data_IF_764898557339
#
_entry.id   IF_764898557339
#
_cell.length_a   1.000
_cell.length_b   1.000
_cell.length_c   1.000
_cell.angle_alpha   90.00
_cell.angle_beta   90.00
_cell.angle_gamma   90.00
#
_symmetry.space_group_name_H-M   'P 1'
#
loop_
_entity.id
_entity.type
_entity.pdbx_description
1 polymer ?
#
# COMPACT_ATOMS: atom_id res chain seq x y z
N UNK A 1 13.10 42.93 -26.19
CA UNK A 1 13.10 42.59 -25.45
C UNK A 1 12.62 41.47 -25.12
N UNK A 2 13.50 39.82 -24.65
CA UNK A 2 12.81 38.76 -25.06
C UNK A 2 11.37 38.12 -24.48
N UNK A 3 11.13 38.68 -22.87
CA UNK A 3 10.15 38.76 -21.88
C UNK A 3 8.78 39.35 -22.58
N UNK A 4 9.05 40.90 -22.83
CA UNK A 4 8.48 42.10 -23.46
C UNK A 4 7.95 41.60 -24.25
N UNK A 5 8.76 40.91 -25.82
CA UNK A 5 8.27 40.52 -27.29
C UNK A 5 7.47 39.27 -27.21
N UNK A 6 7.62 38.30 -25.97
CA UNK A 6 6.92 37.16 -25.71
C UNK A 6 5.57 37.84 -25.50
N UNK A 7 5.57 38.92 -24.39
CA UNK A 7 3.94 39.03 -23.66
C UNK A 7 3.01 39.57 -25.20
N UNK A 8 3.99 40.79 -25.67
CA UNK A 8 2.98 41.07 -26.49
C UNK A 8 2.80 40.38 -27.57
N UNK A 9 2.94 39.17 -27.76
CA UNK A 9 2.46 38.25 -28.77
C UNK A 9 1.89 37.01 -28.61
N UNK A 10 1.31 37.40 -26.59
CA UNK A 10 0.82 36.58 -26.50
C UNK A 10 1.05 35.14 -25.96
N UNK A 11 2.56 34.95 -26.16
CA UNK A 11 3.12 33.29 -25.85
C UNK A 11 3.69 32.81 -24.83
N UNK A 12 2.59 32.50 -23.78
CA UNK A 12 2.72 32.05 -22.62
C UNK A 12 3.38 31.12 -22.20
N UNK A 13 3.37 29.92 -22.92
CA UNK A 13 5.07 28.76 -22.48
C UNK A 13 6.26 29.42 -22.84
N UNK A 14 6.76 30.41 -24.07
CA UNK A 14 7.76 31.56 -23.76
C UNK A 14 8.25 32.19 -22.78
N UNK A 15 7.06 32.71 -22.40
CA UNK A 15 7.26 33.53 -21.10
C UNK A 15 7.55 33.00 -19.83
N UNK A 16 7.00 31.70 -19.76
CA UNK A 16 7.12 30.24 -18.58
C UNK A 16 8.53 30.23 -18.89
N UNK A 17 9.32 29.43 -19.75
CA UNK A 17 10.19 29.47 -20.29
C UNK A 17 11.58 30.21 -19.76
N UNK A 18 11.34 31.82 -20.19
CA UNK A 18 12.24 33.04 -19.99
C UNK A 18 12.10 33.47 -18.89
N UNK A 19 11.20 32.70 -18.06
CA UNK A 19 11.16 33.41 -16.50
C UNK A 19 11.49 32.44 -15.61
N UNK A 20 11.72 30.97 -16.15
CA UNK A 20 12.28 29.70 -15.59
C UNK A 20 14.07 29.69 -15.65
N UNK A 21 14.69 30.70 -16.53
CA UNK A 21 15.80 30.97 -17.00
C UNK A 21 16.11 32.19 -16.10
N UNK A 22 15.30 32.95 -15.32
CA UNK A 22 15.81 34.27 -14.62
C UNK A 22 15.84 35.65 -15.21
N UNK A 23 14.66 35.47 -16.51
CA UNK A 23 14.63 36.95 -16.98
C UNK A 23 13.48 37.57 -15.88
N UNK A 24 13.77 39.04 -15.72
CA UNK A 24 12.69 39.45 -14.55
C UNK A 24 11.96 40.29 -15.47
N UNK A 25 10.69 40.19 -14.66
CA UNK A 25 9.66 40.73 -15.33
C UNK A 25 9.00 42.25 -14.71
N UNK A 26 9.86 42.54 -13.71
CA UNK A 26 9.76 43.61 -13.06
C UNK A 26 10.04 44.94 -13.93
N UNK A 27 10.86 44.47 -14.79
CA UNK A 27 12.08 45.44 -15.45
C UNK A 27 10.83 45.94 -16.65
N UNK A 28 10.51 47.49 -16.81
CA UNK A 28 9.94 48.07 -17.44
C UNK A 28 10.13 48.68 -19.18
N UNK A 29 10.09 48.69 -20.05
CA UNK A 29 10.02 49.23 -21.20
C UNK A 29 10.74 50.53 -21.10
N UNK A 30 11.44 50.62 -22.48
CA UNK A 30 11.76 52.71 -22.74
C UNK A 30 10.77 53.48 -22.24
N UNK A 31 9.62 52.93 -22.87
CA UNK A 31 8.35 53.69 -22.27
C UNK A 31 7.82 53.96 -21.03
N UNK A 32 8.80 52.96 -19.79
CA UNK A 32 7.62 52.47 -18.57
C UNK A 32 6.46 52.09 -18.74
N UNK A 33 6.39 51.38 -19.63
CA UNK A 33 5.38 50.00 -19.39
C UNK A 33 6.03 48.76 -18.80
N UNK A 34 5.60 48.27 -17.57
CA UNK A 34 5.44 47.03 -17.62
C UNK A 34 4.45 45.73 -18.17
N UNK A 35 5.04 44.21 -18.12
CA UNK A 35 4.90 43.60 -19.02
C UNK A 35 3.19 43.05 -18.96
N UNK A 36 2.89 43.80 -16.97
CA UNK A 36 1.25 43.13 -17.10
C UNK A 36 0.14 44.32 -17.92
N UNK A 37 0.81 45.57 -18.43
CA UNK A 37 0.25 46.49 -19.00
C UNK A 37 0.40 46.34 -20.45
N UNK A 38 1.04 45.13 -20.88
CA UNK A 38 0.90 44.73 -22.06
C UNK A 38 0.39 43.50 -22.58
N UNK A 39 -0.25 42.73 -21.69
CA UNK A 39 -0.80 41.50 -21.96
C UNK A 39 -2.54 41.82 -22.74
N UNK A 40 -2.64 41.17 -23.45
CA UNK A 40 -3.80 41.25 -24.27
C UNK A 40 -4.73 39.75 -24.28
N UNK A 41 -4.51 38.89 -23.31
CA UNK A 41 -5.32 37.66 -22.71
C UNK A 41 -5.44 37.91 -21.24
N UNK A 42 -6.56 37.04 -20.97
CA UNK A 42 -7.09 36.84 -19.44
C UNK A 42 -6.14 36.10 -18.65
N UNK A 43 -5.54 35.03 -19.74
CA UNK A 43 -4.89 33.92 -19.02
C UNK A 43 -3.37 34.01 -19.15
N UNK A 44 -2.90 35.39 -19.89
CA UNK A 44 -1.39 35.68 -19.86
C UNK A 44 -1.45 36.83 -18.66
N UNK A 45 -2.90 37.80 -18.10
CA UNK A 45 -2.90 38.51 -17.13
C UNK A 45 -2.74 37.79 -16.14
N UNK A 46 -3.80 36.91 -16.10
CA UNK A 46 -4.09 36.09 -14.69
C UNK A 46 -2.44 35.62 -14.03
N UNK A 47 -1.81 34.76 -15.69
CA UNK A 47 -0.65 34.14 -15.41
C UNK A 47 0.85 35.43 -14.54
N UNK A 48 0.76 36.33 -14.95
CA UNK A 48 2.15 37.32 -15.05
C UNK A 48 1.33 38.46 -13.21
N UNK A 49 0.16 38.38 -12.80
CA UNK A 49 -0.18 39.02 -12.13
C UNK A 49 -0.04 37.75 -10.64
N UNK A 50 -0.21 36.94 -10.65
CA UNK A 50 0.01 35.76 -9.81
C UNK A 50 1.49 35.77 -9.75
N UNK A 51 2.58 35.58 -10.96
CA UNK A 51 3.54 35.49 -10.50
C UNK A 51 4.39 36.20 -9.61
N UNK A 52 3.45 37.84 -9.90
CA UNK A 52 4.28 39.04 -9.76
C UNK A 52 3.59 39.00 -8.16
N UNK A 53 2.89 38.96 -7.12
CA UNK A 53 2.48 38.24 -6.07
C UNK A 53 3.41 36.88 -5.93
N UNK A 54 3.11 36.44 -6.22
CA UNK A 54 4.59 34.97 -5.49
C UNK A 54 5.68 35.82 -4.96
N UNK A 55 6.27 36.65 -6.15
CA UNK A 55 7.45 37.29 -6.01
C UNK A 55 7.70 38.65 -4.78
N UNK A 56 6.42 39.27 -4.32
CA UNK A 56 6.43 40.15 -3.67
C UNK A 56 5.86 39.88 -2.27
N UNK A 57 5.45 38.42 -2.22
CA UNK A 57 4.96 37.36 -1.11
C UNK A 57 2.94 37.95 -0.96
N UNK A 58 2.76 37.00 -0.74
CA UNK A 58 0.78 37.01 -0.27
C UNK A 58 1.11 37.38 0.88
N UNK A 59 0.08 38.27 1.37
CA UNK A 59 -1.02 38.26 2.37
C UNK A 59 -0.91 37.06 3.15
N UNK A 60 -0.83 37.39 4.50
CA UNK A 60 -1.69 36.30 5.68
C UNK A 60 -3.07 35.75 5.21
N UNK A 61 -3.96 36.26 4.43
CA UNK A 61 -5.33 36.52 4.65
C UNK A 61 -5.62 36.00 3.29
N UNK A 62 -4.84 35.99 2.18
CA UNK A 62 -4.74 35.63 0.67
C UNK A 62 -5.13 33.92 1.08
N UNK A 63 -6.72 33.60 0.39
CA UNK A 63 -7.05 31.75 0.01
C UNK A 63 -5.46 31.45 -0.90
N UNK A 64 -5.28 32.20 -1.53
CA UNK A 64 -4.34 31.37 -2.45
C UNK A 64 -2.55 31.02 -2.06
N UNK A 65 -2.37 31.92 -0.67
CA UNK A 65 -1.37 31.74 0.05
C UNK A 65 -0.33 30.71 0.47
N UNK A 66 -1.44 29.17 0.53
CA UNK A 66 -1.19 28.10 0.46
C UNK A 66 -1.09 27.23 -0.90
N UNK A 67 -0.18 26.31 -1.27
CA UNK A 67 0.00 25.27 -1.83
C UNK A 67 -1.47 24.47 -1.39
N UNK A 68 -2.33 24.33 -2.28
CA UNK A 68 -3.46 23.25 -2.29
C UNK A 68 -2.79 21.89 -2.87
N UNK A 69 -1.83 21.47 -2.04
CA UNK A 69 -1.57 19.96 -2.18
C UNK A 69 -2.80 18.63 -1.96
N UNK A 70 -3.66 18.70 -3.07
CA UNK A 70 -4.21 17.70 -2.95
C UNK A 70 -3.37 16.22 -3.04
N UNK A 71 -3.96 15.44 -1.91
CA UNK A 71 -3.31 14.43 -1.60
C UNK A 71 -3.76 13.25 -3.06
N UNK A 72 -3.04 12.34 -3.13
CA UNK A 72 -3.16 11.65 -4.09
C UNK A 72 -4.43 10.40 -4.02
N UNK A 73 -5.43 10.98 -3.50
CA UNK A 73 -7.16 10.54 -3.22
C UNK A 73 -7.34 11.05 -4.30
N UNK A 74 -7.18 12.70 -5.04
CA UNK A 74 -8.01 13.34 -5.74
C UNK A 74 -7.78 12.55 -7.42
N UNK A 75 -6.56 11.76 -7.67
CA UNK A 75 -6.23 10.99 -8.26
C UNK A 75 -7.25 9.69 -8.69
N UNK A 76 -7.76 9.26 -7.47
CA UNK A 76 -8.20 7.96 -7.24
C UNK A 76 -9.70 7.81 -7.81
N UNK A 77 -10.16 7.39 -8.76
CA UNK A 77 -11.53 7.08 -9.14
C UNK A 77 -12.37 6.44 -7.99
N UNK A 78 -13.71 7.37 -8.20
CA UNK A 78 -14.31 7.36 -7.15
C UNK A 78 -14.86 6.45 -7.18
N UNK A 79 -15.09 5.33 -7.51
CA UNK A 79 -15.89 3.61 -7.67
C UNK A 79 -14.20 2.59 -8.02
N UNK A 80 -14.29 2.10 -6.85
CA UNK A 80 -13.06 0.53 -7.03
C UNK A 80 -11.92 0.73 -6.52
N UNK A 81 -12.23 0.66 -4.80
CA UNK A 81 -11.38 -0.56 -4.09
C UNK A 81 -9.95 -0.14 -4.03
N UNK A 82 -9.62 0.97 -3.34
CA UNK A 82 -8.07 0.98 -2.63
C UNK A 82 -8.54 0.40 -1.04
N UNK A 83 -7.46 -0.01 -0.57
CA UNK A 83 -7.62 -0.55 1.08
C UNK A 83 -7.02 0.86 1.40
N UNK A 84 -7.80 1.40 2.69
CA UNK A 84 -7.08 2.60 3.25
C UNK A 84 -5.75 2.03 3.99
N UNK A 85 -4.42 2.70 3.42
CA UNK A 85 -3.19 2.03 3.61
C UNK A 85 -3.09 2.17 5.10
N UNK A 86 -3.79 3.68 5.90
CA UNK A 86 -3.42 4.82 6.81
C UNK A 86 -5.45 4.02 7.78
N UNK A 87 -5.80 3.43 6.88
CA UNK A 87 -7.04 3.25 8.81
C UNK A 87 -6.59 2.09 10.01
N UNK A 88 -5.46 1.84 9.49
CA UNK A 88 -4.86 1.40 10.97
C UNK A 88 -3.53 1.95 11.36
N UNK A 89 -3.09 3.10 11.73
CA UNK A 89 -1.99 3.55 11.62
C UNK A 89 -1.69 3.26 13.01
N UNK A 90 -0.20 2.68 13.63
CA UNK A 90 -0.17 2.04 15.02
C UNK A 90 0.14 3.80 15.56
N UNK A 91 -0.68 3.58 16.31
CA UNK A 91 -0.93 4.42 17.47
C UNK A 91 -2.74 4.24 18.15
N UNK A 92 -2.00 5.19 20.10
CA UNK A 92 -3.09 4.65 20.36
C UNK A 92 -4.09 5.34 20.22
N UNK A 93 -5.26 4.74 19.50
CA UNK A 93 -6.73 5.09 18.78
C UNK A 93 -7.64 5.07 20.23
N UNK A 94 -8.02 6.36 19.87
CA UNK A 94 -9.00 6.59 20.92
C UNK A 94 -10.50 5.82 20.18
N UNK A 95 -10.87 4.82 20.00
CA UNK A 95 -11.72 4.02 19.90
C UNK A 95 -12.18 3.01 21.05
N UNK A 96 -12.86 2.98 22.28
CA UNK A 96 -13.23 2.13 22.67
C UNK A 96 -14.29 1.26 22.28
N UNK A 97 -14.54 0.05 23.05
CA UNK A 97 -15.45 -1.26 22.30
C UNK A 97 -14.49 -2.16 21.26
N UNK A 98 -14.00 -2.60 21.64
CA UNK A 98 -14.14 -4.05 21.92
C UNK A 98 -13.30 -4.58 22.64
N UNK A 99 -13.60 -5.70 23.65
CA UNK A 99 -13.22 -6.20 24.74
C UNK A 99 -12.29 -7.23 23.78
N UNK A 100 -11.86 -7.39 22.57
CA UNK A 100 -11.23 -8.57 21.99
C UNK A 100 -9.21 -7.88 22.74
N UNK A 101 -9.08 -8.03 24.05
CA UNK A 101 -8.14 -7.55 24.48
C UNK A 101 -6.81 -8.01 24.04
N UNK A 102 -5.81 -7.49 23.89
CA UNK A 102 -4.51 -7.55 23.18
C UNK A 102 -3.99 -9.08 23.42
N UNK A 103 -4.67 -10.20 23.64
CA UNK A 103 -4.40 -12.00 23.90
C UNK A 103 -3.40 -12.59 23.42
N UNK A 104 -2.57 -12.54 23.58
CA UNK A 104 -1.67 -13.31 22.70
C UNK A 104 -1.60 -14.45 23.07
N UNK A 105 -1.63 -14.80 21.67
CA UNK A 105 -1.63 -16.79 21.73
C UNK A 105 -0.15 -17.26 21.59
N UNK A 106 0.14 -18.03 22.62
CA UNK A 106 1.09 -19.05 22.65
C UNK A 106 1.27 -20.32 22.48
N UNK A 107 1.47 -21.29 21.51
CA UNK A 107 1.77 -22.65 21.20
C UNK A 107 3.26 -22.61 22.16
N UNK A 108 2.65 -23.77 22.58
CA UNK A 108 3.92 -25.13 23.18
C UNK A 108 3.81 -26.45 23.01
N UNK A 109 5.20 -27.03 22.23
CA UNK A 109 4.95 -28.51 21.57
C UNK A 109 6.49 -28.90 22.02
N UNK A 110 6.14 -30.16 22.53
CA UNK A 110 7.59 -31.01 22.80
C UNK A 110 8.37 -31.43 21.35
N UNK A 111 7.52 -31.50 20.41
CA UNK A 111 8.43 -31.51 18.97
C UNK A 111 8.00 -30.26 18.34
N UNK A 112 8.74 -30.12 17.27
CA UNK A 112 9.42 -28.87 16.65
C UNK A 112 8.31 -28.51 15.76
N UNK A 113 7.29 -27.30 15.95
CA UNK A 113 6.34 -27.06 14.96
C UNK A 113 6.55 -26.97 13.37
N UNK A 114 4.98 -27.57 12.75
CA UNK A 114 5.16 -27.71 11.55
C UNK A 114 5.21 -25.71 11.00
N UNK A 115 6.08 -25.42 9.75
CA UNK A 115 6.15 -24.09 9.29
C UNK A 115 4.86 -23.45 8.79
N UNK A 116 4.30 -22.64 9.72
CA UNK A 116 3.02 -22.14 8.71
C UNK A 116 2.89 -20.50 7.86
N UNK A 117 2.52 -20.75 6.97
CA UNK A 117 2.59 -19.95 6.11
C UNK A 117 1.34 -19.15 5.89
N UNK A 118 1.94 -17.17 6.12
CA UNK A 118 0.62 -16.30 5.56
C UNK A 118 0.09 -16.61 4.06
N UNK A 119 -0.90 -16.62 3.93
CA UNK A 119 -1.64 -17.01 2.31
C UNK A 119 -2.97 -16.43 2.31
N UNK A 120 -2.75 -15.64 1.31
CA UNK A 120 -4.54 -14.88 0.77
C UNK A 120 -4.92 -16.27 -0.29
N UNK A 121 -5.99 -16.57 0.14
CA UNK A 121 -6.79 -17.77 -0.50
C UNK A 121 -7.95 -17.05 -1.42
N UNK A 122 -8.41 -16.18 -1.09
CA UNK A 122 -9.59 -15.64 -1.43
C UNK A 122 -9.65 -14.22 -0.95
N UNK A 123 -9.84 -13.23 -2.20
CA UNK A 123 -9.67 -11.82 -2.02
C UNK A 123 -10.71 -11.34 -0.74
N UNK A 124 -12.25 -11.64 -0.61
CA UNK A 124 -12.89 -11.50 0.37
C UNK A 124 -12.41 -11.89 1.81
N UNK A 125 -11.49 -12.46 2.21
CA UNK A 125 -11.26 -13.13 3.52
C UNK A 125 -9.82 -12.92 3.89
N UNK A 126 -8.98 -12.10 3.53
CA UNK A 126 -8.19 -12.00 3.07
C UNK A 126 -6.79 -12.46 3.39
N UNK A 127 -5.23 -12.47 4.11
CA UNK A 127 -4.51 -13.46 4.44
C UNK A 127 -4.93 -14.07 5.75
N UNK A 128 -4.53 -15.67 5.23
CA UNK A 128 -4.68 -16.22 6.83
C UNK A 128 -3.58 -17.27 7.25
N UNK A 129 -3.43 -18.01 8.07
CA UNK A 129 -2.37 -18.79 8.55
C UNK A 129 -2.76 -20.37 7.84
N UNK A 130 -1.73 -20.98 7.21
CA UNK A 130 -1.72 -22.47 6.68
C UNK A 130 -0.84 -23.00 6.74
N UNK A 131 -1.43 -24.64 7.09
CA UNK A 131 -0.35 -25.57 7.33
C UNK A 131 -0.53 -26.58 5.81
N UNK A 132 0.52 -26.74 5.18
CA UNK A 132 0.50 -28.12 4.24
C UNK A 132 0.13 -29.42 4.59
N UNK A 133 -0.87 -29.59 4.21
CA UNK A 133 -1.53 -30.81 4.09
C UNK A 133 -0.66 -32.22 4.36
N UNK A 134 0.18 -32.11 3.36
CA UNK A 134 1.26 -32.85 3.38
C UNK A 134 2.07 -33.57 4.68
N UNK A 135 2.33 -31.99 5.60
CA UNK A 135 3.00 -32.63 6.66
C UNK A 135 2.41 -32.80 7.70
N UNK A 136 1.15 -32.01 7.66
CA UNK A 136 -0.11 -32.30 8.45
C UNK A 136 -0.09 -33.94 8.60
N UNK A 137 -0.80 -34.44 7.52
CA UNK A 137 -0.95 -36.31 7.61
C UNK A 137 0.69 -36.68 7.78
N UNK A 138 1.86 -36.26 7.19
CA UNK A 138 2.87 -37.08 7.72
C UNK A 138 3.29 -36.91 9.30
N UNK A 139 3.11 -35.86 10.38
CA UNK A 139 3.13 -35.91 11.53
C UNK A 139 2.26 -36.61 12.21
N UNK A 140 0.90 -36.98 11.87
CA UNK A 140 -0.46 -37.64 12.16
C UNK A 140 -0.18 -39.29 11.73
N UNK A 141 0.59 -40.02 10.90
CA UNK A 141 0.75 -40.39 10.17
C UNK A 141 -0.43 -41.32 9.44
N UNK A 142 -1.22 -40.72 9.07
CA UNK A 142 -2.54 -40.91 8.58
C UNK A 142 -2.67 -40.48 7.13
N UNK A 143 -3.63 -40.75 6.06
CA UNK A 143 -3.71 -40.44 4.95
C UNK A 143 -4.52 -39.24 4.59
N UNK A 144 -4.33 -38.79 3.59
CA UNK A 144 -5.37 -37.02 3.75
C UNK A 144 -6.47 -37.67 3.24
N UNK A 145 -6.84 -38.62 2.98
CA UNK A 145 -8.00 -38.95 2.36
C UNK A 145 -9.00 -39.47 3.94
N UNK A 146 -8.05 -40.36 5.10
CA UNK A 146 -8.39 -40.67 6.42
C UNK A 146 -8.87 -38.94 7.10
N UNK A 147 -7.81 -38.08 6.29
CA UNK A 147 -7.89 -36.94 7.65
C UNK A 147 -8.99 -35.85 7.08
N UNK A 148 -9.56 -36.40 5.54
CA UNK A 148 -11.01 -35.23 5.33
C UNK A 148 -11.88 -36.13 6.05
N UNK A 149 -11.87 -36.98 6.19
CA UNK A 149 -13.24 -37.78 6.95
C UNK A 149 -12.93 -38.10 8.38
N UNK A 150 -12.16 -37.52 9.30
CA UNK A 150 -12.00 -37.59 10.44
C UNK A 150 -12.18 -36.11 10.85
N UNK A 151 -11.82 -35.56 10.05
CA UNK A 151 -12.22 -33.88 10.56
C UNK A 151 -12.68 -33.14 9.21
N UNK A 152 -13.91 -33.25 9.30
CA UNK A 152 -14.82 -32.41 8.35
C UNK A 152 -15.08 -30.95 8.23
N UNK A 153 -14.80 -30.33 9.43
CA UNK A 153 -14.66 -29.19 9.64
C UNK A 153 -13.22 -28.32 9.66
N UNK A 154 -12.37 -29.34 9.24
CA UNK A 154 -10.86 -28.15 9.05
C UNK A 154 -11.07 -27.97 7.31
N UNK A 155 -11.01 -26.46 7.54
CA UNK A 155 -11.02 -25.87 5.71
C UNK A 155 -9.80 -26.44 4.81
N UNK A 156 -9.65 -26.95 4.13
CA UNK A 156 -8.67 -28.15 3.06
C UNK A 156 -9.01 -27.07 1.44
N UNK A 157 -8.32 -26.03 1.87
CA UNK A 157 -8.21 -25.17 -0.05
C UNK A 157 -7.07 -26.00 -0.56
N UNK A 158 -7.14 -25.89 -2.04
CA UNK A 158 -6.36 -26.10 -3.02
C UNK A 158 -5.85 -24.84 -3.84
N UNK A 159 -4.40 -24.60 -3.94
CA UNK A 159 -3.57 -23.43 -4.42
C UNK A 159 -2.63 -24.18 -5.42
N UNK A 160 -1.94 -23.06 -6.36
CA UNK A 160 -1.01 -23.43 -7.45
C UNK A 160 0.46 -23.44 -6.54
N UNK A 161 1.02 -24.29 -6.87
CA UNK A 161 2.65 -24.41 -6.46
C UNK A 161 3.10 -22.93 -6.64
N UNK A 162 3.02 -22.29 -8.08
CA UNK A 162 3.71 -21.24 -8.37
C UNK A 162 2.95 -19.62 -7.35
N UNK A 163 1.62 -20.06 -7.10
CA UNK A 163 1.12 -18.54 -6.20
C UNK A 163 1.63 -19.10 -4.94
N UNK A 164 1.56 -20.06 -4.44
CA UNK A 164 2.14 -20.55 -3.34
C UNK A 164 3.28 -19.76 -2.64
N UNK A 165 3.87 -20.38 -3.72
CA UNK A 165 5.85 -19.60 -3.94
C UNK A 165 6.11 -18.38 -4.09
N UNK A 166 4.94 -17.66 -4.88
CA UNK A 166 5.44 -16.10 -4.63
C UNK A 166 4.81 -15.63 -3.58
N UNK A 167 3.55 -15.77 -3.06
CA UNK A 167 3.34 -15.36 -1.80
C UNK A 167 4.08 -15.52 -0.57
N UNK A 168 4.64 -16.38 -0.54
CA UNK A 168 5.68 -16.93 1.01
C UNK A 168 7.28 -16.21 0.67
N UNK A 169 7.13 -15.92 -0.85
CA UNK A 169 8.78 -15.06 -0.80
C UNK A 169 8.74 -14.10 -0.71
N UNK A 170 7.24 -13.24 -0.52
CA UNK A 170 6.95 -12.12 0.31
C UNK A 170 7.56 -11.66 1.91
N UNK A 171 7.52 -13.05 1.86
CA UNK A 171 7.26 -12.81 3.73
C UNK A 171 8.46 -12.68 3.94
N UNK A 172 9.47 -11.75 5.19
CA UNK A 172 10.36 -11.33 5.58
C UNK A 172 10.71 -12.31 6.59
N UNK A 173 9.82 -12.82 7.03
CA UNK A 173 10.40 -14.26 7.90
C UNK A 173 11.03 -15.44 7.08
N UNK A 174 10.64 -15.78 5.99
CA UNK A 174 11.09 -16.61 5.13
C UNK A 174 12.35 -16.03 4.40
N UNK A 175 13.59 -15.65 5.04
CA UNK A 175 14.61 -15.41 4.37
C UNK A 175 15.58 -16.05 4.46
N UNK A 176 15.15 -17.23 5.18
CA UNK A 176 16.35 -18.66 4.68
C UNK A 176 15.94 -19.40 3.45
N UNK A 177 16.45 -19.32 2.04
CA UNK A 177 16.05 -20.06 1.05
C UNK A 177 16.26 -21.63 1.41
N UNK A 178 16.69 -22.61 2.28
CA UNK A 178 16.24 -23.72 2.57
C UNK A 178 14.78 -24.15 2.14
N UNK A 179 13.92 -23.51 2.68
CA UNK A 179 12.43 -24.20 3.12
C UNK A 179 11.62 -23.52 1.85
N UNK A 180 12.33 -22.92 1.23
CA UNK A 180 11.25 -22.39 -0.47
C UNK A 180 12.40 -23.41 -1.56
N UNK A 181 13.42 -23.99 -1.15
CA UNK A 181 13.95 -24.91 -2.32
C UNK A 181 13.37 -25.97 -2.64
N UNK A 182 12.09 -26.03 -1.79
CA UNK A 182 11.38 -27.67 -2.44
C UNK A 182 10.18 -26.92 -3.00
N UNK A 183 10.29 -26.20 -3.40
CA UNK A 183 9.02 -25.48 -4.31
C UNK A 183 9.68 -24.52 -5.66
N UNK A 184 9.18 -25.03 -6.88
CA UNK A 184 9.41 -24.47 -8.03
C UNK A 184 8.23 -23.17 -8.20
N UNK A 185 8.72 -22.05 -8.81
CA UNK A 185 7.94 -20.90 -8.92
C UNK A 185 7.03 -20.83 -10.26
N UNK A 186 7.35 -22.21 -11.09
CA UNK A 186 6.99 -22.16 -12.32
C UNK A 186 6.02 -23.08 -12.64
N UNK A 187 6.05 -24.22 -11.52
CA UNK A 187 5.29 -24.92 -11.14
C UNK A 187 3.83 -24.89 -11.40
N UNK A 188 3.01 -25.98 -11.92
CA UNK A 188 1.53 -26.16 -11.86
C UNK A 188 1.03 -26.99 -11.19
N UNK A 189 1.84 -27.57 -10.45
CA UNK A 189 1.26 -28.80 -9.27
C UNK A 189 0.42 -27.83 -8.35
N UNK A 190 -0.86 -28.49 -8.17
CA UNK A 190 -1.54 -28.32 -6.88
C UNK A 190 -1.40 -28.75 -5.58
N UNK A 191 -1.04 -27.73 -4.35
CA UNK A 191 -0.74 -27.98 -3.20
C UNK A 191 -2.08 -27.40 -1.99
N UNK A 192 -1.86 -28.93 -1.14
CA UNK A 192 -3.27 -29.06 -0.10
C UNK A 192 -2.42 -27.84 0.55
N UNK A 193 -4.05 -27.02 1.22
CA UNK A 193 -3.26 -26.15 2.46
C UNK A 193 -4.48 -26.44 3.99
N UNK A 194 -4.17 -26.56 4.74
CA UNK A 194 -5.22 -26.68 5.61
C UNK A 194 -4.99 -25.34 6.70
N UNK A 195 -5.94 -24.98 7.22
CA UNK A 195 -6.07 -23.54 8.02
C UNK A 195 -5.98 -24.28 9.25
N UNK A 196 -4.74 -23.33 10.00
CA UNK A 196 -4.70 -23.21 11.21
C UNK A 196 -5.66 -22.77 11.93
N UNK A 197 -6.05 -23.57 12.84
CA UNK A 197 -6.82 -23.85 14.05
C UNK A 197 -6.29 -23.86 14.89
N UNK A 198 -7.13 -24.07 16.04
CA UNK A 198 -6.71 -23.89 17.30
C UNK A 198 -6.96 -25.56 17.51
N UNK A 199 -7.77 -25.92 16.87
CA UNK A 199 -8.39 -27.32 16.84
C UNK A 199 -7.08 -28.01 16.19
N UNK A 200 -6.87 -27.84 15.19
CA UNK A 200 -5.58 -28.44 14.23
C UNK A 200 -4.51 -28.12 15.21
N UNK A 201 -3.99 -27.34 16.18
CA UNK A 201 -3.14 -27.31 17.14
C UNK A 201 -2.95 -28.41 18.24
N UNK A 202 -4.30 -28.07 18.48
CA UNK A 202 -4.49 -29.80 20.05
C UNK A 202 -4.42 -31.06 19.27
N UNK A 203 -4.81 -31.15 18.15
CA UNK A 203 -4.59 -32.52 17.32
C UNK A 203 -3.03 -32.86 17.13
N UNK A 204 -2.25 -31.48 16.42
CA UNK A 204 -0.96 -31.52 16.54
C UNK A 204 0.21 -32.17 17.87
N UNK A 205 -0.93 -32.42 19.09
CA UNK A 205 -0.36 -32.37 20.05
C UNK A 205 0.42 -31.18 20.93
N UNK A 206 -0.01 -29.80 20.68
CA UNK A 206 0.49 -28.59 20.95
C UNK A 206 -0.80 -27.83 22.33
N UNK A 207 0.13 -27.55 22.96
CA UNK A 207 -0.55 -27.00 24.20
C UNK A 207 -0.47 -25.03 23.91
N UNK A 208 -1.71 -24.73 23.95
CA UNK A 208 -2.33 -23.29 23.92
C UNK A 208 -2.15 -22.92 24.94
N UNK A 209 -1.58 -21.23 25.33
CA UNK A 209 -1.59 -20.18 26.62
C UNK A 209 -2.00 -18.79 25.95
N UNK A 210 -2.74 -18.35 26.54
CA UNK A 210 -3.52 -17.02 26.18
C UNK A 210 -3.00 -15.97 27.42
N UNK A 211 -2.03 -15.04 27.06
CA UNK A 211 -1.28 -14.36 27.93
C UNK A 211 -2.27 -12.74 27.32
N UNK A 212 -2.99 -12.12 28.56
CA UNK A 212 -3.44 -11.34 29.14
C UNK A 212 -2.19 -10.16 29.12
N UNK A 213 -2.43 -8.58 28.45
CA UNK A 213 -1.49 -7.58 28.59
C UNK A 213 -1.82 -7.25 30.23
#
# INVERSE_FOLDING_TARGET
RPIHDAVENDHLEIVRLLLSYGADPTLATYSGRTIVKMTHSELMETFLTEYLTDLQGRSVDDPGLYWDFYGSSVCDPKDESGFDILANPPGPGDEDEDDFSDVFEFEFSDEPPLPCYNIQVCLSQGPRNWLLLSDVVKRLKMSSRIFRCNFPNLEVVTITEAEFYKQTSLSQLFSCATDLEAFNPESKELLDLVEFTSELKTLLGSSLHWLHP
#
